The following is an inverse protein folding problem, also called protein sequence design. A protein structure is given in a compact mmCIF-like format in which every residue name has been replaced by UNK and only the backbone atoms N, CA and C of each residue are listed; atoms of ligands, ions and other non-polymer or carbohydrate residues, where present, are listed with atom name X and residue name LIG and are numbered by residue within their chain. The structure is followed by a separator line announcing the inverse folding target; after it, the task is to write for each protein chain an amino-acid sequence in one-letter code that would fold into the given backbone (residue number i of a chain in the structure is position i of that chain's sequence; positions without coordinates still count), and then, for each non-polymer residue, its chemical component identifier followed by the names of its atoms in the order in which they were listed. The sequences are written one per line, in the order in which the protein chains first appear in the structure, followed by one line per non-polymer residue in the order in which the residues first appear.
data_IF_273955957281
#
_entry.id   IF_273955957281
#
_cell.length_a   1.000
_cell.length_b   1.000
_cell.length_c   1.000
_cell.angle_alpha   90.00
_cell.angle_beta   90.00
_cell.angle_gamma   90.00
#
_symmetry.space_group_name_H-M   'P 1'
#
loop_
_entity.id
_entity.type
_entity.pdbx_description
1 polymer ?
#
# COMPACT_ATOMS: atom_id res chain seq x y z
N UNK A 1 -39.78 -41.01 29.63
CA UNK A 1 -38.34 -40.81 29.65
C UNK A 1 -37.88 -39.76 28.35
N UNK A 2 -37.43 -38.58 29.14
CA UNK A 2 -36.91 -37.69 28.27
C UNK A 2 -35.49 -37.27 28.00
N UNK A 3 -35.13 -37.83 26.72
CA UNK A 3 -33.67 -37.84 26.06
C UNK A 3 -33.17 -36.49 26.08
N UNK A 4 -32.72 -36.16 26.92
CA UNK A 4 -31.85 -34.89 26.57
C UNK A 4 -30.28 -34.56 25.72
N UNK A 5 -31.01 -34.56 24.42
CA UNK A 5 -29.73 -33.98 23.32
C UNK A 5 -28.95 -33.21 23.74
N UNK A 6 -27.80 -33.93 24.41
CA UNK A 6 -25.91 -32.94 24.45
C UNK A 6 -25.94 -32.89 23.42
N UNK A 7 -26.02 -31.09 23.15
CA UNK A 7 -25.48 -30.13 22.68
C UNK A 7 -23.98 -30.38 22.10
N UNK A 8 -23.08 -31.07 21.53
CA UNK A 8 -21.44 -30.73 21.91
C UNK A 8 -21.10 -29.37 21.63
N UNK A 9 -20.76 -29.16 22.80
CA UNK A 9 -20.03 -27.79 22.68
C UNK A 9 -18.72 -27.55 21.67
N UNK A 10 -19.36 -26.28 20.80
CA UNK A 10 -18.57 -25.90 20.04
C UNK A 10 -17.42 -25.10 20.54
N UNK A 11 -16.60 -25.08 20.88
CA UNK A 11 -15.60 -23.81 21.01
C UNK A 11 -15.62 -22.39 19.88
N UNK A 12 -16.12 -21.43 20.71
CA UNK A 12 -16.29 -20.32 19.70
C UNK A 12 -15.10 -20.23 18.82
N UNK A 13 -13.74 -20.10 19.83
CA UNK A 13 -12.62 -20.19 19.16
C UNK A 13 -11.61 -21.64 19.09
N UNK A 14 -11.79 -21.64 18.05
CA UNK A 14 -10.62 -22.93 17.49
C UNK A 14 -9.26 -22.53 17.92
N UNK A 15 -8.56 -21.94 19.02
CA UNK A 15 -7.51 -21.10 18.88
C UNK A 15 -6.48 -22.13 17.95
N UNK A 16 -5.75 -22.35 17.45
CA UNK A 16 -4.82 -22.81 16.91
C UNK A 16 -3.77 -22.53 17.85
N UNK A 17 -2.83 -23.77 18.22
CA UNK A 17 -1.52 -23.67 19.85
C UNK A 17 -0.60 -23.20 18.66
N UNK A 18 -0.54 -23.16 17.57
CA UNK A 18 0.74 -22.08 16.79
C UNK A 18 0.31 -20.41 16.77
N UNK A 19 -1.04 -20.07 17.44
CA UNK A 19 -1.33 -19.21 16.67
C UNK A 19 -1.56 -18.08 17.77
N UNK A 20 -0.32 -17.45 18.34
CA UNK A 20 -0.07 -16.40 19.83
C UNK A 20 -0.97 -15.67 19.49
N UNK A 21 -2.00 -15.12 18.58
CA UNK A 21 -2.50 -13.97 18.64
C UNK A 21 -4.10 -14.44 19.08
N UNK A 22 -4.31 -15.62 18.91
CA UNK A 22 -5.99 -16.74 19.60
C UNK A 22 -6.37 -16.06 20.72
N UNK A 23 -5.15 -15.96 21.71
CA UNK A 23 -5.69 -15.82 23.26
C UNK A 23 -5.84 -14.41 23.60
N UNK A 24 -5.65 -13.02 22.41
CA UNK A 24 -5.27 -11.72 22.73
C UNK A 24 -7.01 -11.33 23.10
N UNK A 25 -6.78 -10.46 23.96
CA UNK A 25 -8.42 -9.65 24.81
C UNK A 25 -8.45 -8.64 24.15
N UNK A 26 -9.08 -7.85 23.61
CA UNK A 26 -10.01 -6.61 23.27
C UNK A 26 -8.69 -5.80 22.23
N UNK A 27 -7.86 -6.21 21.30
CA UNK A 27 -6.94 -5.66 20.55
C UNK A 27 -7.47 -5.05 19.46
N UNK A 28 -7.61 -4.07 18.47
CA UNK A 28 -7.59 -3.92 17.33
C UNK A 28 -7.50 -5.14 16.31
N UNK A 29 -6.82 -5.41 16.20
CA UNK A 29 -6.54 -7.63 15.32
C UNK A 29 -7.55 -8.01 15.41
N UNK A 30 -7.82 -8.21 17.17
CA UNK A 30 -9.08 -9.16 17.50
C UNK A 30 -10.44 -8.61 16.89
N UNK A 31 -10.32 -7.49 16.97
CA UNK A 31 -11.86 -6.61 16.37
C UNK A 31 -12.06 -7.10 14.97
N UNK A 32 -11.02 -6.96 14.09
CA UNK A 32 -10.59 -6.96 13.08
C UNK A 32 -10.54 -8.63 12.37
N UNK A 33 -10.22 -9.22 12.90
CA UNK A 33 -10.64 -10.53 12.93
C UNK A 33 -12.35 -10.94 12.71
N UNK A 34 -12.74 -10.39 14.16
CA UNK A 34 -14.60 -10.33 14.12
C UNK A 34 -14.76 -10.27 13.14
N UNK A 35 -14.66 -8.38 12.32
CA UNK A 35 -15.17 -8.49 11.03
C UNK A 35 -14.96 -8.94 10.23
N UNK A 36 -13.85 -9.21 9.93
CA UNK A 36 -13.77 -10.72 8.72
C UNK A 36 -14.48 -11.97 9.06
N UNK A 37 -14.52 -12.35 9.78
CA UNK A 37 -15.34 -13.61 10.27
C UNK A 37 -16.92 -12.95 9.95
N UNK A 38 -17.41 -12.34 10.58
CA UNK A 38 -18.90 -12.03 9.97
C UNK A 38 -18.64 -11.30 8.67
N UNK A 39 -18.07 -10.62 8.26
CA UNK A 39 -18.18 -10.46 6.44
C UNK A 39 -18.10 -11.44 5.97
N UNK A 40 -17.05 -12.69 6.16
CA UNK A 40 -17.26 -14.25 5.42
C UNK A 40 -18.10 -15.13 5.53
N UNK A 41 -18.99 -14.69 6.87
CA UNK A 41 -20.68 -15.45 7.44
C UNK A 41 -21.26 -15.20 6.44
N UNK A 42 -21.01 -13.82 6.18
CA UNK A 42 -22.45 -13.14 5.46
C UNK A 42 -22.95 -13.65 3.87
N UNK A 43 -21.83 -14.10 3.05
CA UNK A 43 -21.52 -14.65 1.88
C UNK A 43 -21.55 -16.18 1.82
N UNK A 44 -22.46 -16.59 0.84
CA UNK A 44 -22.77 -17.98 0.28
C UNK A 44 -21.48 -18.95 -0.36
N UNK A 45 -21.05 -19.95 0.39
CA UNK A 45 -19.56 -20.80 0.03
C UNK A 45 -20.21 -21.02 -1.53
N UNK A 46 -19.36 -21.19 -2.10
CA UNK A 46 -19.14 -22.34 -3.49
C UNK A 46 -17.89 -23.30 -3.36
N UNK A 47 -18.63 -24.27 -3.90
CA UNK A 47 -17.48 -25.25 -3.39
C UNK A 47 -15.94 -24.92 -4.43
N UNK A 48 -15.30 -25.42 -3.90
CA UNK A 48 -13.32 -25.56 -4.58
C UNK A 48 -12.91 -24.50 -4.47
N UNK A 49 -11.37 -24.04 -4.33
CA UNK A 49 -10.63 -23.33 -4.91
C UNK A 49 -11.36 -21.91 -5.27
N UNK A 50 -11.51 -21.79 -6.83
CA UNK A 50 -12.61 -20.69 -7.24
C UNK A 50 -13.69 -20.13 -6.65
N UNK A 51 -14.35 -21.32 -6.15
CA UNK A 51 -15.43 -20.48 -5.01
C UNK A 51 -15.03 -20.21 -3.38
N UNK A 52 -13.90 -20.17 -3.21
CA UNK A 52 -12.93 -19.41 -1.71
C UNK A 52 -12.58 -18.00 -2.27
N UNK A 53 -12.26 -18.05 -3.46
CA UNK A 53 -11.89 -16.83 -3.75
C UNK A 53 -12.80 -15.74 -4.38
N UNK A 54 -13.91 -16.38 -5.08
CA UNK A 54 -14.90 -15.48 -4.84
C UNK A 54 -15.78 -15.32 -3.44
N UNK A 55 -15.66 -16.00 -2.61
CA UNK A 55 -16.46 -15.51 -1.55
C UNK A 55 -15.54 -14.69 -0.70
N UNK A 56 -14.52 -14.71 -0.89
CA UNK A 56 -13.34 -13.52 0.05
C UNK A 56 -13.46 -12.15 -0.79
N UNK A 57 -14.04 -12.50 -1.97
CA UNK A 57 -14.08 -11.22 -2.88
C UNK A 57 -15.61 -10.55 -2.38
N UNK A 58 -16.46 -11.40 -2.81
CA UNK A 58 -17.69 -11.25 -1.87
C UNK A 58 -17.97 -10.44 -0.62
N UNK A 59 -17.38 -11.39 0.53
CA UNK A 59 -17.10 -10.33 1.83
C UNK A 59 -15.83 -9.04 1.70
N UNK A 60 -15.42 -8.56 1.11
CA UNK A 60 -14.29 -7.29 0.46
C UNK A 60 -15.48 -6.56 -0.29
N UNK A 61 -16.23 -6.99 -0.70
CA UNK A 61 -16.87 -5.94 -1.48
C UNK A 61 -17.86 -5.47 -0.89
N UNK A 62 -18.60 -6.21 0.18
CA UNK A 62 -19.25 -6.03 1.27
C UNK A 62 -19.18 -4.79 2.27
N UNK A 63 -17.66 -4.96 2.68
CA UNK A 63 -16.99 -4.18 4.00
C UNK A 63 -16.53 -3.23 3.26
N UNK A 64 -15.81 -3.20 1.88
CA UNK A 64 -15.54 -1.78 1.23
C UNK A 64 -17.18 -1.16 0.66
N UNK A 65 -18.27 -1.74 0.62
CA UNK A 65 -19.26 -0.97 0.72
C UNK A 65 -19.45 0.24 2.09
N UNK A 66 -19.46 -0.51 2.95
CA UNK A 66 -19.70 0.09 4.25
C UNK A 66 -18.92 1.40 4.70
N UNK A 67 -17.79 0.85 4.03
CA UNK A 67 -16.92 2.48 4.08
C UNK A 67 -16.88 3.42 5.47
N UNK A 68 -16.61 2.32 6.24
CA UNK A 68 -16.19 2.84 7.47
C UNK A 68 -14.53 3.36 7.66
N UNK A 69 -14.47 4.40 8.90
CA UNK A 69 -13.50 4.90 9.03
C UNK A 69 -12.51 4.26 9.84
N UNK A 70 -12.57 3.23 10.36
CA UNK A 70 -12.03 2.66 11.67
C UNK A 70 -11.13 2.13 11.42
N UNK A 71 -9.91 2.30 12.17
CA UNK A 71 -9.22 1.08 11.99
C UNK A 71 -8.90 0.36 11.56
N UNK A 72 -9.87 -0.59 12.85
CA UNK A 72 -10.39 -2.17 12.70
C UNK A 72 -10.87 -2.79 11.32
N UNK A 73 -11.89 -1.82 10.85
CA UNK A 73 -12.04 -2.10 9.39
C UNK A 73 -11.42 -1.68 8.26
N UNK A 74 -10.30 -1.12 8.08
CA UNK A 74 -9.56 -1.02 7.58
C UNK A 74 -8.45 -1.86 7.33
N UNK A 75 -7.91 -2.58 8.28
CA UNK A 75 -7.15 -3.48 8.71
C UNK A 75 -8.01 -5.06 8.36
N UNK A 76 -9.05 -4.86 8.54
CA UNK A 76 -10.14 -6.40 8.09
C UNK A 76 -10.36 -6.00 6.69
N UNK A 77 -10.03 -5.10 5.72
CA UNK A 77 -10.42 -4.90 4.62
C UNK A 77 -8.93 -5.07 3.67
N UNK A 78 -7.96 -5.34 4.79
CA UNK A 78 -6.42 -5.09 4.27
C UNK A 78 -5.94 -6.57 4.33
N UNK A 79 -6.75 -7.44 5.07
CA UNK A 79 -6.20 -8.76 5.42
C UNK A 79 -7.61 -9.58 4.11
N UNK A 80 -8.72 -8.98 3.81
CA UNK A 80 -9.41 -10.07 3.09
C UNK A 80 -9.12 -9.39 1.39
N UNK A 81 -7.76 -8.29 1.62
CA UNK A 81 -7.46 -8.28 -0.07
C UNK A 81 -6.29 -9.00 -0.14
N UNK A 82 -5.62 -9.58 0.48
CA UNK A 82 -4.48 -10.45 0.51
C UNK A 82 -4.41 -11.40 -0.51
N UNK A 83 -5.44 -12.26 -0.60
CA UNK A 83 -5.43 -13.35 -1.26
C UNK A 83 -5.68 -12.77 -3.07
N UNK A 84 -5.94 -12.19 -3.05
CA UNK A 84 -6.23 -11.20 -4.72
C UNK A 84 -4.57 -10.76 -5.10
N UNK A 85 -3.94 -9.76 -3.92
CA UNK A 85 -3.10 -9.18 -4.32
C UNK A 85 -1.67 -10.26 -4.37
N UNK A 86 -1.41 -11.09 -3.73
CA UNK A 86 -0.67 -12.59 -3.88
C UNK A 86 -0.81 -13.04 -4.89
N UNK A 87 -2.21 -13.10 -5.59
CA UNK A 87 -2.56 -14.13 -6.81
C UNK A 87 -1.73 -13.17 -8.12
N UNK A 88 -2.47 -11.87 -8.11
CA UNK A 88 -1.87 -10.73 -9.29
C UNK A 88 -0.27 -10.73 -9.04
N UNK A 89 0.26 -10.63 -8.07
CA UNK A 89 1.50 -10.70 -7.90
C UNK A 89 2.15 -11.76 -9.05
N UNK A 90 1.79 -13.53 -8.44
CA UNK A 90 2.30 -14.17 -8.91
C UNK A 90 2.09 -14.43 -10.76
N UNK A 91 0.62 -14.00 -10.81
CA UNK A 91 0.49 -13.31 -12.83
C UNK A 91 1.68 -12.54 -12.93
N UNK A 92 1.87 -11.23 -12.20
CA UNK A 92 2.60 -10.33 -13.05
C UNK A 92 4.17 -11.20 -13.12
N UNK A 93 4.41 -11.71 -11.87
CA UNK A 93 5.94 -12.10 -12.10
C UNK A 93 6.21 -13.20 -12.93
N UNK A 94 5.27 -14.23 -13.35
CA UNK A 94 5.41 -14.91 -14.18
C UNK A 94 5.50 -14.13 -15.17
N UNK A 95 4.63 -13.32 -16.27
CA UNK A 95 4.24 -12.70 -17.52
C UNK A 95 4.75 -11.23 -17.26
N UNK A 96 6.77 -11.27 -17.67
CA UNK A 96 7.00 -9.93 -17.65
C UNK A 96 6.82 -9.27 -18.60
N UNK A 97 6.09 -10.25 -19.85
CA UNK A 97 5.83 -9.35 -21.50
C UNK A 97 4.50 -8.59 -21.57
N UNK A 98 4.10 -8.54 -19.95
CA UNK A 98 2.30 -7.89 -20.41
C UNK A 98 1.33 -8.90 -21.05
N UNK A 99 0.04 -9.32 -20.16
CA UNK A 99 -0.87 -10.20 -20.94
C UNK A 99 -2.37 -9.77 -20.75
N UNK A 100 -2.84 -10.24 -21.10
CA UNK A 100 -4.57 -9.39 -20.83
C UNK A 100 -5.23 -8.96 -19.99
N UNK A 101 -4.72 -10.05 -18.66
CA UNK A 101 -5.34 -9.64 -17.37
C UNK A 101 -4.20 -8.24 -16.66
N UNK A 102 -3.11 -7.93 -17.60
CA UNK A 102 -2.40 -7.02 -16.63
C UNK A 102 -2.70 -5.98 -16.02
N UNK A 103 -3.94 -4.85 -16.52
CA UNK A 103 -5.06 -3.92 -16.21
C UNK A 103 -5.31 -4.43 -14.70
N UNK A 104 -6.25 -5.44 -14.76
CA UNK A 104 -6.99 -5.79 -13.65
C UNK A 104 -6.36 -6.32 -12.58
N UNK A 105 -4.89 -7.28 -12.59
CA UNK A 105 -3.61 -7.44 -11.62
C UNK A 105 -3.01 -6.33 -10.99
N UNK A 106 -2.44 -5.72 -11.55
CA UNK A 106 -1.93 -4.35 -11.68
C UNK A 106 -2.94 -3.32 -10.61
N UNK A 107 -4.24 -3.35 -10.64
CA UNK A 107 -5.48 -2.54 -10.24
C UNK A 107 -5.72 -3.18 -8.46
N UNK A 108 -5.30 -4.92 -8.50
CA UNK A 108 -5.71 -5.40 -7.55
C UNK A 108 -4.45 -5.06 -6.35
N UNK A 109 -3.52 -5.11 -7.04
CA UNK A 109 -2.05 -4.80 -5.87
C UNK A 109 -2.40 -3.50 -5.52
N UNK A 110 -1.76 -1.99 -6.90
CA UNK A 110 -2.47 -0.90 -6.29
C UNK A 110 -3.87 -1.06 -4.95
N UNK A 111 -5.07 -1.69 -4.82
CA UNK A 111 -6.36 -1.70 -3.83
C UNK A 111 -5.56 -2.01 -2.66
N UNK A 112 -4.47 -3.09 -2.79
CA UNK A 112 -3.35 -3.68 -1.75
C UNK A 112 -2.80 -2.81 -0.98
N UNK A 113 -2.24 -2.18 -1.94
CA UNK A 113 -1.19 -0.87 -1.17
C UNK A 113 -1.87 0.39 -0.73
N UNK A 114 -2.96 0.89 -1.41
CA UNK A 114 -4.01 1.79 -1.39
C UNK A 114 -4.51 1.62 0.79
N UNK A 115 -5.32 0.24 0.88
CA UNK A 115 -5.62 -0.35 1.72
C UNK A 115 -3.98 -0.49 3.03
N UNK A 116 -3.52 -0.82 2.66
CA UNK A 116 -2.09 -0.77 3.69
C UNK A 116 -1.75 0.52 4.02
N UNK A 117 -2.03 1.44 3.33
CA UNK A 117 -1.25 3.05 3.90
C UNK A 117 -2.37 3.19 4.39
N UNK A 118 -3.52 3.02 4.15
CA UNK A 118 -4.91 4.01 4.58
C UNK A 118 -5.05 2.96 6.03
N UNK A 119 -4.46 1.95 6.27
CA UNK A 119 -4.81 1.05 7.52
C UNK A 119 -3.59 1.99 8.31
N UNK A 120 -1.95 1.74 8.11
CA UNK A 120 -1.37 2.59 8.40
C UNK A 120 -1.30 3.60 8.98
N UNK A 121 -1.99 4.93 8.42
CA UNK A 121 -2.23 5.95 8.32
C UNK A 121 -3.58 6.28 9.50
N UNK A 122 -4.07 5.60 9.90
CA UNK A 122 -5.36 5.03 10.93
C UNK A 122 -4.91 4.99 11.98
N UNK A 123 -3.89 4.17 12.25
CA UNK A 123 -3.50 3.49 13.44
C UNK A 123 -2.80 4.30 14.74
N UNK A 124 -3.26 4.30 15.51
CA UNK A 124 -2.29 5.37 16.60
C UNK A 124 -0.95 4.63 16.76
N UNK A 125 0.16 6.03 17.06
CA UNK A 125 1.73 5.65 16.94
C UNK A 125 1.97 4.70 17.89
N UNK A 126 1.80 4.07 18.65
CA UNK A 126 2.38 3.18 19.51
C UNK A 126 2.26 1.91 18.90
N UNK A 127 1.21 1.89 17.92
CA UNK A 127 0.75 0.47 17.22
C UNK A 127 1.43 0.38 15.82
N UNK A 128 2.42 1.25 15.27
CA UNK A 128 3.08 1.46 14.33
C UNK A 128 4.65 0.41 14.09
N UNK A 129 5.14 0.29 15.49
CA UNK A 129 6.63 -0.71 15.54
C UNK A 129 6.04 -1.58 14.80
N UNK A 130 5.09 -2.37 15.38
CA UNK A 130 4.49 -4.01 15.68
C UNK A 130 4.06 -4.23 14.39
N UNK A 131 3.03 -2.91 13.62
CA UNK A 131 2.35 -3.51 12.56
C UNK A 131 3.10 -4.47 11.40
N UNK A 132 3.56 -4.27 11.05
CA UNK A 132 4.57 -4.91 9.51
C UNK A 132 4.29 -6.54 10.45
N UNK A 133 4.90 -6.89 11.53
CA UNK A 133 4.75 -8.11 11.35
C UNK A 133 3.90 -8.48 11.94
N UNK A 134 3.14 -7.98 12.86
CA UNK A 134 1.50 -8.27 13.24
C UNK A 134 1.17 -8.74 12.19
N UNK A 135 0.82 -7.49 11.23
CA UNK A 135 -0.13 -7.53 9.62
C UNK A 135 0.04 -9.32 9.34
N UNK A 136 1.71 -9.56 8.79
CA UNK A 136 2.08 -10.96 8.64
C UNK A 136 1.28 -11.80 8.77
N UNK A 137 1.23 -12.10 10.50
CA UNK A 137 1.34 -13.13 11.33
C UNK A 137 -0.62 -13.35 10.78
N UNK A 138 -1.25 -12.24 10.61
CA UNK A 138 -3.01 -12.24 10.33
C UNK A 138 -3.43 -12.18 9.23
N UNK A 139 -2.26 -12.02 8.07
CA UNK A 139 -2.45 -12.74 6.29
C UNK A 139 -2.18 -13.87 6.45
N UNK A 140 -0.93 -14.28 7.06
CA UNK A 140 -0.80 -16.04 6.85
C UNK A 140 -1.99 -16.75 7.47
N UNK A 141 -2.32 -16.46 8.60
CA UNK A 141 -3.31 -16.90 9.29
C UNK A 141 -4.90 -16.78 8.80
N UNK A 142 -4.94 -15.69 8.20
CA UNK A 142 -6.47 -15.54 7.25
C UNK A 142 -6.29 -16.53 6.16
N UNK A 143 -4.73 -16.52 5.36
CA UNK A 143 -4.70 -17.46 4.22
C UNK A 143 -4.83 -19.43 3.97
N UNK A 144 -3.90 -19.51 5.39
CA UNK A 144 -3.88 -20.52 5.61
C UNK A 144 -5.55 -21.06 5.89
N UNK A 145 -5.95 -20.22 6.82
CA UNK A 145 -6.76 -20.85 7.47
C UNK A 145 -8.76 -20.85 5.75
N UNK A 146 -8.29 -19.97 4.73
CA UNK A 146 -9.22 -20.10 3.79
C UNK A 146 -8.11 -21.00 2.90
N UNK A 147 -7.09 -21.50 2.99
CA UNK A 147 -6.45 -22.44 1.72
C UNK A 147 -5.99 -21.52 0.63
N UNK A 148 -5.54 -20.56 0.85
CA UNK A 148 -5.19 -19.64 -0.47
C UNK A 148 -3.42 -19.47 -0.22
N UNK A 149 -2.68 -18.67 -1.41
CA UNK A 149 -1.68 -18.72 -1.18
C UNK A 149 -0.90 -17.24 -0.54
N UNK A 150 -0.32 -17.05 0.29
CA UNK A 150 0.57 -16.11 0.67
C UNK A 150 1.62 -15.40 -0.25
N UNK A 151 1.95 -14.12 0.34
CA UNK A 151 3.26 -13.85 -0.43
C UNK A 151 4.45 -14.24 0.40
N UNK A 152 5.60 -14.79 -0.48
CA UNK A 152 6.87 -15.03 -0.17
C UNK A 152 7.10 -13.85 1.13
N UNK A 153 7.82 -14.63 1.92
CA UNK A 153 9.14 -13.68 3.07
C UNK A 153 9.54 -12.52 2.29
N UNK A 154 10.17 -12.51 1.21
CA UNK A 154 11.14 -11.51 0.62
C UNK A 154 10.17 -10.69 -0.30
N UNK A 155 8.89 -11.28 -0.60
CA UNK A 155 7.75 -10.33 -1.21
C UNK A 155 7.07 -9.09 -0.30
N UNK A 156 6.88 -10.12 0.86
CA UNK A 156 6.23 -9.49 1.86
C UNK A 156 7.29 -7.88 2.45
N UNK A 157 8.41 -8.33 2.08
CA UNK A 157 9.54 -7.59 2.94
C UNK A 157 9.82 -6.68 1.86
N UNK A 158 9.39 -6.57 0.51
CA UNK A 158 9.70 -5.42 -0.32
C UNK A 158 8.51 -4.82 -0.50
N UNK A 159 7.38 -5.42 -0.11
CA UNK A 159 6.07 -4.56 -0.43
C UNK A 159 6.14 -3.45 1.27
N UNK A 160 6.41 -3.70 2.19
CA UNK A 160 5.97 -3.09 3.15
C UNK A 160 7.61 -2.27 3.42
N UNK A 161 8.21 -2.62 3.03
CA UNK A 161 9.65 -1.65 2.55
C UNK A 161 9.29 -0.50 1.10
N UNK A 162 8.96 -0.54 0.65
CA UNK A 162 8.16 0.22 -0.69
C UNK A 162 7.03 1.00 -0.13
N UNK A 163 6.00 0.27 0.79
CA UNK A 163 5.29 1.10 1.04
C UNK A 163 5.34 1.71 2.23
N UNK A 164 6.36 1.90 3.37
CA UNK A 164 6.83 2.51 4.35
C UNK A 164 7.29 3.87 3.67
N UNK A 165 7.95 3.80 2.49
CA UNK A 165 9.00 5.21 2.03
C UNK A 165 7.86 6.01 1.79
N UNK A 166 6.71 5.16 0.85
CA UNK A 166 5.42 6.57 0.41
C UNK A 166 4.53 6.95 1.86
N UNK A 167 4.60 6.20 2.79
CA UNK A 167 3.86 6.68 4.15
C UNK A 167 4.55 7.59 4.87
N UNK A 168 6.38 7.43 4.93
CA UNK A 168 7.24 8.47 5.70
C UNK A 168 7.33 9.76 4.69
N UNK A 169 7.36 9.60 3.83
CA UNK A 169 6.92 10.79 2.95
C UNK A 169 6.08 11.10 2.73
N UNK A 170 4.91 11.19 3.02
CA UNK A 170 3.52 11.39 3.37
C UNK A 170 3.53 12.28 4.65
N UNK A 171 3.76 11.45 5.79
CA UNK A 171 3.47 11.88 7.11
C UNK A 171 4.82 12.93 7.32
N UNK A 172 6.21 12.70 6.64
CA UNK A 172 7.33 13.87 6.96
C UNK A 172 6.52 15.15 6.08
N UNK A 173 6.03 14.79 4.80
CA UNK A 173 5.84 16.22 4.02
C UNK A 173 4.44 17.22 4.81
N UNK A 174 3.35 16.28 5.56
CA UNK A 174 2.71 17.00 6.58
C UNK A 174 3.24 17.35 7.51
N UNK A 175 4.02 17.35 8.33
CA UNK A 175 4.64 17.46 9.31
C UNK A 175 4.88 19.15 9.32
N UNK A 176 6.06 19.05 8.44
CA UNK A 176 6.57 20.12 7.53
C UNK A 176 5.74 21.70 6.94
N UNK A 177 4.43 21.30 7.51
CA UNK A 177 3.36 21.92 7.06
C UNK A 177 2.71 21.94 5.47
N UNK A 178 3.47 21.18 4.31
CA UNK A 178 2.61 21.06 3.26
C UNK A 178 1.03 20.65 3.16
N UNK A 179 0.76 20.53 2.33
CA UNK A 179 -0.88 19.92 1.81
C UNK A 179 -0.32 18.58 1.22
N UNK A 180 -0.98 17.27 1.63
CA UNK A 180 -0.18 16.28 0.98
C UNK A 180 -1.65 15.33 0.81
N UNK A 181 -1.63 14.77 -0.19
CA UNK A 181 -3.04 13.47 -0.79
C UNK A 181 -2.13 12.31 -1.42
N UNK A 182 -2.84 11.36 -1.09
CA UNK A 182 -2.34 10.03 -1.80
C UNK A 182 -3.57 10.02 -2.84
N UNK A 183 -2.92 9.35 -3.97
CA UNK A 183 -3.44 10.14 -5.16
C UNK A 183 -4.43 8.64 -5.04
N UNK A 184 -5.23 8.68 -6.49
CA UNK A 184 -6.84 7.61 -6.43
C UNK A 184 -5.84 6.32 -7.24
N UNK A 185 -6.20 5.63 -7.16
CA UNK A 185 -5.91 4.16 -8.22
C UNK A 185 -5.57 4.24 -9.63
N UNK A 186 -6.29 5.34 -10.41
CA UNK A 186 -5.97 5.98 -11.77
C UNK A 186 -4.67 6.69 -12.41
N UNK A 187 -4.68 7.28 -10.81
CA UNK A 187 -3.25 8.07 -10.90
C UNK A 187 -1.86 7.04 -10.42
N UNK A 188 -2.53 6.44 -9.31
CA UNK A 188 -1.10 5.51 -8.80
C UNK A 188 -0.83 4.17 -10.41
N UNK A 189 -1.66 4.20 -11.25
CA UNK A 189 -1.47 3.38 -12.21
C UNK A 189 -1.18 3.83 -13.47
N UNK A 190 -0.78 5.09 -13.03
CA UNK A 190 -0.18 6.16 -14.18
C UNK A 190 1.46 6.85 -13.68
N UNK A 191 1.87 6.05 -12.29
CA UNK A 191 3.08 6.04 -11.42
C UNK A 191 2.97 7.25 -10.45
N UNK A 192 2.08 7.91 -9.90
CA UNK A 192 2.18 8.85 -9.08
C UNK A 192 1.34 8.31 -7.59
N UNK A 193 2.50 8.26 -6.32
CA UNK A 193 2.40 7.69 -5.10
C UNK A 193 1.41 9.00 -4.61
N UNK A 194 1.81 9.84 -4.21
CA UNK A 194 1.20 11.28 -3.88
C UNK A 194 1.09 12.66 -4.54
N UNK A 195 0.57 13.48 -4.27
CA UNK A 195 0.61 15.19 -4.47
C UNK A 195 1.01 15.92 -3.13
N UNK A 196 2.06 16.73 -3.20
CA UNK A 196 2.67 17.49 -2.15
C UNK A 196 2.03 19.01 -2.96
N UNK A 197 1.71 19.98 -2.08
CA UNK A 197 1.00 21.29 -2.38
C UNK A 197 1.57 21.98 -1.31
N UNK A 198 2.08 23.10 -1.75
CA UNK A 198 3.11 23.97 -0.77
C UNK A 198 1.73 24.76 -0.89
N UNK A 199 1.09 24.91 0.67
CA UNK A 199 -0.05 26.17 0.94
C UNK A 199 -0.02 27.74 1.06
N UNK A 200 1.65 28.22 1.03
CA UNK A 200 2.33 29.46 0.64
C UNK A 200 2.07 29.58 -0.59
N UNK A 201 2.63 29.09 -1.26
CA UNK A 201 3.15 29.81 -2.52
C UNK A 201 2.08 28.89 -3.71
N UNK A 202 0.87 28.42 -3.54
CA UNK A 202 0.33 27.27 -4.18
C UNK A 202 1.00 26.72 -5.25
N UNK A 203 2.01 26.24 -5.51
CA UNK A 203 2.77 25.23 -6.29
C UNK A 203 2.36 23.85 -5.97
N UNK A 204 2.28 22.90 -6.70
CA UNK A 204 2.12 21.48 -6.69
C UNK A 204 2.62 20.81 -7.41
N UNK A 205 2.86 19.54 -6.82
CA UNK A 205 4.03 18.92 -7.75
C UNK A 205 3.06 17.01 -7.54
N UNK A 206 3.26 16.43 -8.50
CA UNK A 206 2.74 15.23 -8.61
C UNK A 206 4.37 14.02 -8.44
N UNK A 207 3.78 13.17 -7.17
CA UNK A 207 5.15 12.79 -6.59
C UNK A 207 5.19 11.23 -7.63
N UNK A 208 6.56 10.67 -7.77
CA UNK A 208 6.83 9.07 -7.98
C UNK A 208 7.80 8.87 -7.22
N UNK A 209 7.75 8.63 -5.71
CA UNK A 209 9.09 8.23 -5.11
C UNK A 209 9.70 6.84 -5.37
N UNK A 210 10.96 7.19 -5.28
CA UNK A 210 11.63 5.66 -5.46
C UNK A 210 13.05 5.55 -4.44
N UNK A 211 13.49 4.58 -4.12
CA UNK A 211 14.72 4.39 -3.67
C UNK A 211 15.82 4.50 -4.48
N UNK A 212 17.09 4.94 -4.37
CA UNK A 212 17.84 5.62 -4.85
C UNK A 212 18.51 4.90 -5.90
N UNK A 213 18.72 3.26 -5.42
CA UNK A 213 19.06 2.33 -6.95
C UNK A 213 18.08 2.55 -7.51
N UNK A 214 17.09 2.21 -7.80
CA UNK A 214 15.54 2.67 -8.55
C UNK A 214 15.07 3.77 -9.30
N UNK A 215 14.96 4.61 -8.18
CA UNK A 215 16.12 5.60 -8.98
C UNK A 215 17.43 6.25 -10.09
N UNK A 216 17.77 5.61 -9.89
CA UNK A 216 19.17 5.77 -10.78
C UNK A 216 19.60 4.22 -12.18
N UNK A 217 18.15 3.66 -11.99
CA UNK A 217 18.13 2.58 -13.01
C UNK A 217 16.66 3.23 -13.90
N UNK A 218 15.89 4.02 -13.21
CA UNK A 218 14.95 4.52 -13.93
C UNK A 218 15.15 5.69 -15.13
N UNK A 219 16.41 6.57 -14.28
CA UNK A 219 16.69 7.34 -15.15
C UNK A 219 17.80 6.80 -16.24
N UNK A 220 18.60 5.94 -15.85
CA UNK A 220 19.37 5.39 -16.98
C UNK A 220 18.00 4.45 -18.53
N UNK A 221 17.30 3.83 -17.34
CA UNK A 221 15.84 3.61 -18.43
C UNK A 221 15.10 4.77 -19.38
N UNK A 222 15.12 6.21 -18.69
CA UNK A 222 14.59 7.38 -19.65
C UNK A 222 15.68 8.13 -20.32
N UNK A 223 17.15 8.12 -20.06
CA UNK A 223 17.66 8.48 -21.08
C UNK A 223 18.31 7.31 -22.58
N UNK A 224 17.76 6.05 -22.08
CA UNK A 224 17.77 4.47 -23.24
C UNK A 224 16.53 4.83 -24.22
N UNK A 225 15.46 5.32 -23.51
CA UNK A 225 14.53 6.19 -24.50
C UNK A 225 14.22 7.46 -24.70
N UNK A 226 15.44 8.00 -24.94
CA UNK A 226 15.18 8.75 -25.26
C UNK A 226 14.68 10.12 -24.51
N UNK A 227 13.73 9.92 -23.64
CA UNK A 227 13.24 10.82 -22.97
C UNK A 227 13.96 11.78 -21.90
N UNK A 228 15.22 11.80 -21.60
CA UNK A 228 16.20 12.34 -21.58
C UNK A 228 17.13 12.22 -21.88
N UNK A 229 18.20 13.43 -22.03
CA UNK A 229 19.40 13.37 -22.39
C UNK A 229 20.32 13.31 -21.13
N UNK A 230 21.73 12.85 -21.34
CA UNK A 230 23.32 12.57 -20.53
C UNK A 230 23.08 13.55 -19.41
N UNK A 231 23.00 15.15 -19.95
CA UNK A 231 23.33 16.09 -18.98
C UNK A 231 21.82 16.41 -18.02
N UNK A 232 20.83 16.27 -19.12
CA UNK A 232 19.60 16.22 -17.80
C UNK A 232 19.58 15.18 -16.69
N UNK A 233 20.65 13.77 -16.96
CA UNK A 233 20.27 12.54 -16.05
C UNK A 233 21.42 13.17 -15.04
N UNK A 234 22.44 13.46 -15.62
CA UNK A 234 23.34 13.52 -14.32
C UNK A 234 22.76 15.17 -13.10
N UNK A 235 22.34 15.72 -14.08
CA UNK A 235 21.19 16.62 -12.84
C UNK A 235 20.26 16.35 -12.25
N UNK A 236 19.49 15.25 -12.92
CA UNK A 236 18.67 14.79 -11.94
C UNK A 236 19.24 13.62 -10.32
N UNK A 237 20.42 12.92 -10.97
CA UNK A 237 21.09 12.44 -10.16
C UNK A 237 21.75 12.94 -8.77
N UNK A 238 22.59 14.66 -9.08
CA UNK A 238 22.31 15.49 -8.22
C UNK A 238 21.54 15.91 -7.44
N UNK A 239 20.40 16.36 -8.28
CA UNK A 239 19.28 17.08 -7.52
C UNK A 239 18.36 15.93 -6.26
N UNK A 240 18.69 14.66 -6.82
CA UNK A 240 17.74 13.53 -6.72
C UNK A 240 16.55 14.09 -6.86
N UNK A 241 15.90 14.63 -7.75
CA UNK A 241 14.49 14.65 -8.60
C UNK A 241 14.66 14.49 -10.01
N UNK A 242 13.84 14.38 -10.83
CA UNK A 242 13.72 14.55 -12.13
C UNK A 242 12.18 15.01 -12.87
N UNK A 243 12.24 15.45 -13.23
CA UNK A 243 10.46 15.92 -14.10
C UNK A 243 10.38 14.92 -15.41
N UNK A 244 9.21 13.98 -15.21
CA UNK A 244 9.40 12.90 -16.35
C UNK A 244 7.32 13.03 -16.42
N UNK A 245 7.49 13.18 -17.62
CA UNK A 245 6.57 13.22 -18.52
C UNK A 245 5.40 11.74 -19.09
N UNK A 246 4.49 11.13 -17.85
CA UNK A 246 4.13 10.11 -18.15
C UNK A 246 2.96 10.06 -19.36
N UNK A 247 3.23 9.16 -20.42
CA UNK A 247 2.21 9.14 -21.66
C UNK A 247 1.67 8.20 -21.60
N UNK A 248 0.08 8.24 -21.37
CA UNK A 248 -0.85 7.18 -21.26
C UNK A 248 -2.18 7.31 -22.31
N UNK A 249 -2.69 6.76 -22.81
CA UNK A 249 -4.28 7.25 -24.16
C UNK A 249 -4.91 8.47 -24.08
N UNK A 250 -4.58 8.80 -22.60
CA UNK A 250 -5.98 10.38 -22.70
C UNK A 250 -4.98 11.49 -22.22
N UNK A 251 -3.41 11.30 -22.00
CA UNK A 251 -3.17 12.39 -21.81
C UNK A 251 -1.70 12.27 -21.09
N UNK A 252 -0.84 13.42 -21.03
CA UNK A 252 0.39 13.60 -20.35
C UNK A 252 0.21 13.98 -19.10
N UNK A 253 0.56 13.33 -18.09
CA UNK A 253 0.58 13.55 -16.79
C UNK A 253 2.60 13.97 -16.24
N UNK A 254 3.00 15.02 -15.55
CA UNK A 254 3.63 15.43 -15.08
C UNK A 254 4.06 14.95 -13.83
N UNK A 255 5.02 13.96 -13.31
CA UNK A 255 5.13 13.39 -12.23
C UNK A 255 6.55 13.79 -12.43
N UNK A 256 7.34 14.30 -11.10
CA UNK A 256 8.44 14.59 -10.27
C UNK A 256 9.14 12.98 -9.77
N UNK A 257 9.46 12.01 -10.57
CA UNK A 257 10.23 11.15 -10.02
C UNK A 257 11.49 11.97 -8.85
N UNK A 258 11.21 11.03 -7.40
CA UNK A 258 11.65 11.91 -6.24
C UNK A 258 12.44 10.94 -5.45
N UNK A 259 13.69 10.94 -5.51
CA UNK A 259 14.78 9.98 -4.76
C UNK A 259 14.55 10.09 -3.34
N UNK A 260 14.35 9.16 -2.64
CA UNK A 260 14.93 9.29 -0.86
C UNK A 260 15.71 7.76 -1.10
N UNK A 261 16.68 8.34 -0.57
CA UNK A 261 17.79 7.91 0.08
C UNK A 261 17.79 7.96 1.73
N UNK A 262 17.90 6.29 2.05
CA UNK A 262 18.41 6.41 3.84
C UNK A 262 19.50 7.16 4.28
N UNK A 263 20.63 7.10 3.45
CA UNK A 263 22.18 7.86 3.73
C UNK A 263 21.44 9.39 4.56
N UNK A 264 21.26 9.66 3.20
CA UNK A 264 20.36 11.47 3.44
C UNK A 264 19.44 11.52 4.53
N UNK A 265 18.51 10.58 4.67
CA UNK A 265 17.24 10.61 5.47
C UNK A 265 17.18 10.00 7.01
N UNK A 266 18.28 9.08 6.96
CA UNK A 266 18.34 8.33 8.30
C UNK A 266 17.58 7.21 8.73
N UNK A 267 16.63 6.73 7.11
CA UNK A 267 16.31 5.42 7.60
C UNK A 267 14.76 5.54 8.09
N UNK A 268 14.21 4.44 8.23
CA UNK A 268 12.29 4.80 8.57
C UNK A 268 12.11 3.52 9.91
N UNK A 269 11.54 4.50 10.74
CA UNK A 269 10.98 3.80 12.09
C UNK A 269 9.65 4.89 12.38
N UNK A 270 8.66 3.27 12.51
CA UNK A 270 7.15 3.71 12.60
C UNK A 270 6.85 4.53 11.38
N UNK A 271 7.36 4.39 9.99
CA UNK A 271 7.06 4.91 9.05
C UNK A 271 6.80 6.27 8.82
N UNK A 272 7.81 6.28 9.72
CA UNK A 272 8.51 8.03 9.43
C UNK A 272 9.84 8.17 9.34
N UNK A 273 10.66 8.92 8.94
CA UNK A 273 11.64 9.15 8.74
C UNK A 273 12.72 9.98 9.46
N UNK A 274 14.03 9.64 9.80
CA UNK A 274 14.05 9.99 11.16
C UNK A 274 15.04 11.25 11.17
N UNK A 275 15.50 11.97 9.66
CA UNK A 275 15.85 12.88 9.42
C UNK A 275 14.77 13.69 8.31
N UNK A 276 13.93 14.84 9.24
CA UNK A 276 12.93 15.66 8.07
C UNK A 276 13.30 16.96 7.44
N UNK A 277 14.83 17.44 7.91
CA UNK A 277 15.75 18.44 7.41
C UNK A 277 15.82 17.91 5.98
N UNK A 278 17.32 17.35 5.60
CA UNK A 278 16.76 17.05 4.30
C UNK A 278 15.68 17.08 3.40
N UNK A 279 15.04 16.42 3.67
CA UNK A 279 13.57 16.13 3.10
C UNK A 279 12.82 17.54 2.56
N UNK A 280 12.85 17.88 3.56
CA UNK A 280 12.26 19.84 3.56
C UNK A 280 13.04 20.49 2.18
N UNK A 281 14.20 20.19 2.29
CA UNK A 281 14.87 20.77 1.41
C UNK A 281 14.58 20.35 -0.08
N UNK A 282 14.72 19.04 0.00
CA UNK A 282 14.46 18.22 -1.48
C UNK A 282 12.89 18.52 -1.71
N UNK A 283 12.08 18.49 -1.06
CA UNK A 283 10.41 18.95 -1.70
C UNK A 283 10.44 20.46 -1.63
N UNK A 284 11.13 21.35 -1.37
CA UNK A 284 11.12 22.89 -1.61
C UNK A 284 11.58 23.16 -2.95
N UNK A 285 12.77 22.43 -3.25
CA UNK A 285 13.78 22.71 -4.20
C UNK A 285 12.94 22.04 -5.61
N UNK A 286 12.24 21.04 -4.99
CA UNK A 286 11.27 20.38 -6.67
C UNK A 286 9.77 21.00 -6.57
N UNK A 287 9.31 21.99 -5.86
CA UNK A 287 8.41 22.68 -5.76
C UNK A 287 8.91 23.82 -6.51
N UNK A 288 9.77 24.39 -6.31
CA UNK A 288 10.47 25.74 -6.85
C UNK A 288 10.82 25.46 -8.41
N UNK A 289 11.36 24.07 -8.91
CA UNK A 289 11.92 23.86 -10.23
C UNK A 289 10.37 23.21 -10.82
N UNK A 290 9.52 22.80 -10.22
CA UNK A 290 8.54 21.77 -11.24
C UNK A 290 7.19 22.17 -10.76
N UNK A 291 7.06 22.93 -9.72
CA UNK A 291 5.78 23.40 -9.24
C UNK A 291 5.02 23.86 -9.35
N UNK A 292 3.52 23.74 -10.20
CA UNK A 292 2.68 23.93 -11.01
C UNK A 292 1.26 24.76 -10.33
N UNK A 293 1.61 25.87 -10.47
CA UNK A 293 0.59 26.62 -9.74
C UNK A 293 -0.99 25.63 -9.99
N UNK A 294 -1.45 25.80 -8.71
CA UNK A 294 -3.19 25.17 -8.15
C UNK A 294 -3.95 26.57 -8.53
N UNK A 295 -4.61 26.73 -9.89
CA UNK A 295 -5.99 27.31 -10.63
C UNK A 295 -6.76 27.17 -9.33
N UNK A 296 -7.10 28.29 -8.14
CA UNK A 296 -8.47 28.07 -7.39
C UNK A 296 -9.54 27.30 -7.76
N UNK A 297 -9.91 26.26 -7.95
CA UNK A 297 -11.36 25.97 -8.29
C UNK A 297 -12.43 26.34 -7.59
#
# INVERSE_FOLDING_TARGET
MVRFKWKRFRPKHKGNLHDHTSFEVDTIYTRAREIVDEAMQSVRSGRGSRGRLKRINEALHKLVKHNSPDPEYRLARLILRTPGAVRAQMEMDKHQSGYSDYKTRLFELIDFNDAFDDTVLSLPEELLSDFPERLKNEMEVFCRDNHTEMFSDRQYEAIVYGLSREIALYRGAKKLGYQVRMTSRVQDAMGVDMVITDPQTKKSINIDCKTRSSFHFRLIKLLHKHRINEGERLRCELSGFCKVRNKRDNGYLETVLFRLSDEELGGIENFDYIKIDPLAKQIRKALEEHGVYINQI
#
